data_IF_104616952400
#
_entry.id   IF_104616952400
#
_cell.length_a   1.000
_cell.length_b   1.000
_cell.length_c   1.000
_cell.angle_alpha   90.00
_cell.angle_beta   90.00
_cell.angle_gamma   90.00
#
_symmetry.space_group_name_H-M   'P 1'
#
loop_
_entity.id
_entity.type
_entity.pdbx_description
1 polymer ?
#
# COMPACT_ATOMS: atom_id res chain seq x y z
N UNK A 1 38.31 3.73 -9.20
CA UNK A 1 39.59 4.62 -8.98
C UNK A 1 38.68 4.94 -10.41
N UNK A 2 38.47 6.28 -10.85
CA UNK A 2 37.82 7.20 -11.87
C UNK A 2 36.66 8.24 -11.51
N UNK A 3 37.70 9.43 -11.19
CA UNK A 3 36.87 11.06 -11.02
C UNK A 3 36.70 11.29 -12.20
N UNK A 4 35.44 11.61 -12.66
CA UNK A 4 34.83 12.94 -13.20
C UNK A 4 35.48 14.05 -13.03
N UNK A 5 35.74 14.64 -13.74
CA UNK A 5 36.15 16.18 -13.32
C UNK A 5 35.12 16.93 -14.06
N UNK A 6 34.49 17.66 -13.18
CA UNK A 6 33.39 19.42 -13.55
C UNK A 6 34.26 19.63 -14.54
N UNK A 7 33.98 20.15 -15.35
CA UNK A 7 34.61 21.69 -16.28
C UNK A 7 33.64 22.42 -16.49
N UNK A 8 34.01 23.60 -15.65
CA UNK A 8 33.69 25.02 -15.95
C UNK A 8 33.19 25.32 -17.03
N UNK A 9 32.04 25.81 -17.08
CA UNK A 9 31.62 26.56 -18.70
C UNK A 9 32.07 27.73 -18.29
N UNK A 10 33.36 28.44 -18.74
CA UNK A 10 34.07 29.89 -19.16
C UNK A 10 32.23 30.76 -20.26
N UNK A 11 31.83 31.82 -19.99
CA UNK A 11 31.12 32.38 -20.91
C UNK A 11 32.20 32.94 -21.60
N UNK A 12 31.99 32.99 -23.24
CA UNK A 12 32.51 33.39 -24.25
C UNK A 12 31.63 34.21 -25.20
N UNK A 13 31.76 35.41 -24.75
CA UNK A 13 31.33 36.02 -25.94
C UNK A 13 31.84 35.82 -27.05
N UNK A 14 30.87 35.71 -27.59
CA UNK A 14 30.95 35.26 -29.80
C UNK A 14 30.19 36.26 -30.02
N UNK A 15 30.91 37.50 -30.35
CA UNK A 15 30.19 38.44 -31.57
C UNK A 15 30.31 37.55 -33.07
N UNK A 16 29.46 37.03 -33.84
CA UNK A 16 29.13 37.06 -35.26
C UNK A 16 29.64 35.59 -35.76
N UNK A 17 28.04 34.51 -35.87
CA UNK A 17 27.84 34.38 -37.48
C UNK A 17 26.67 34.38 -37.49
N UNK A 18 25.53 34.53 -38.10
CA UNK A 18 24.46 34.30 -37.74
C UNK A 18 23.80 32.92 -39.08
N UNK A 19 24.68 31.80 -38.02
CA UNK A 19 23.82 30.88 -38.60
C UNK A 19 21.97 30.39 -38.72
N UNK A 20 20.98 31.00 -39.78
CA UNK A 20 19.55 30.46 -39.24
C UNK A 20 19.77 28.96 -39.07
N UNK A 21 20.01 28.50 -38.31
CA UNK A 21 19.25 27.32 -37.37
C UNK A 21 17.45 27.77 -37.65
N UNK A 22 17.14 27.05 -37.98
CA UNK A 22 15.34 26.82 -37.56
C UNK A 22 15.00 26.97 -36.37
N UNK A 23 14.54 27.65 -35.64
CA UNK A 23 14.15 28.14 -33.90
C UNK A 23 13.01 27.16 -34.32
N UNK A 24 13.36 25.77 -33.87
CA UNK A 24 11.62 25.36 -33.55
C UNK A 24 11.28 25.01 -32.26
N UNK A 25 11.75 25.58 -31.22
CA UNK A 25 11.56 25.49 -29.74
C UNK A 25 11.06 27.01 -29.54
N UNK A 26 11.30 27.71 -30.45
CA UNK A 26 9.60 28.98 -30.41
C UNK A 26 9.03 28.33 -31.09
N UNK A 27 8.64 28.12 -32.58
CA UNK A 27 7.49 27.35 -33.05
C UNK A 27 6.54 26.62 -32.70
N UNK A 28 7.10 25.88 -31.45
CA UNK A 28 6.56 25.15 -31.13
C UNK A 28 4.96 25.24 -30.24
N UNK A 29 3.66 24.16 -30.70
CA UNK A 29 2.41 24.83 -30.29
C UNK A 29 2.29 25.29 -28.78
N UNK A 30 1.43 25.65 -28.51
CA UNK A 30 1.06 25.94 -26.38
C UNK A 30 0.50 24.52 -26.25
N UNK A 31 0.28 23.88 -26.88
CA UNK A 31 -0.12 22.65 -25.97
C UNK A 31 0.77 21.71 -26.15
N UNK A 32 1.96 21.58 -26.83
CA UNK A 32 3.01 20.75 -26.98
C UNK A 32 4.17 21.43 -25.73
N UNK A 33 4.15 22.86 -25.39
CA UNK A 33 4.35 23.33 -24.77
C UNK A 33 4.27 22.73 -23.55
N UNK A 34 3.13 23.15 -23.08
CA UNK A 34 2.34 22.29 -21.56
C UNK A 34 3.35 21.14 -21.46
N UNK A 35 2.60 20.53 -22.45
CA UNK A 35 3.07 18.77 -22.48
C UNK A 35 4.14 18.48 -22.23
N UNK A 36 5.15 19.36 -22.51
CA UNK A 36 6.92 19.52 -22.14
C UNK A 36 6.81 19.59 -21.01
N UNK A 37 6.47 20.49 -20.38
CA UNK A 37 6.55 21.28 -18.60
C UNK A 37 5.96 20.56 -18.28
N UNK A 38 4.80 19.57 -17.95
CA UNK A 38 3.93 18.47 -17.24
C UNK A 38 5.30 17.39 -17.13
N UNK A 39 6.27 17.89 -17.99
CA UNK A 39 7.05 16.28 -17.85
C UNK A 39 8.39 16.48 -17.06
N UNK A 40 8.84 17.91 -17.06
CA UNK A 40 10.37 18.52 -16.28
C UNK A 40 9.94 18.82 -14.66
N UNK A 41 10.71 18.38 -13.80
CA UNK A 41 10.77 19.16 -12.50
C UNK A 41 10.22 20.34 -12.69
N UNK A 42 9.90 20.73 -11.59
CA UNK A 42 9.41 22.16 -11.56
C UNK A 42 10.15 23.46 -11.82
N UNK A 43 11.70 22.83 -11.17
CA UNK A 43 12.70 23.74 -11.70
C UNK A 43 13.40 23.87 -13.08
N UNK A 44 13.28 22.77 -13.26
CA UNK A 44 13.86 22.71 -15.19
C UNK A 44 12.42 23.48 -15.80
N UNK A 45 11.21 23.22 -15.17
CA UNK A 45 10.43 23.71 -16.07
C UNK A 45 10.55 25.49 -15.85
N UNK A 46 10.61 25.79 -15.27
CA UNK A 46 10.57 27.42 -14.57
C UNK A 46 12.27 27.90 -15.58
N UNK A 47 13.32 26.75 -15.51
CA UNK A 47 14.49 27.22 -16.44
C UNK A 47 14.33 27.47 -18.11
N UNK A 48 13.10 26.90 -18.06
CA UNK A 48 12.88 26.86 -19.45
C UNK A 48 12.24 28.56 -19.88
N UNK A 49 12.27 29.57 -18.74
CA UNK A 49 11.71 30.33 -19.19
C UNK A 49 12.66 31.32 -20.16
N UNK A 50 14.06 30.52 -19.77
CA UNK A 50 15.25 31.55 -20.58
C UNK A 50 15.34 31.20 -21.91
N UNK A 51 14.76 30.39 -22.72
CA UNK A 51 14.55 30.15 -23.76
C UNK A 51 14.20 30.51 -25.35
N UNK A 52 12.95 31.47 -24.86
CA UNK A 52 12.17 32.04 -25.30
C UNK A 52 11.46 32.91 -24.52
N UNK A 53 10.60 34.68 -24.95
CA UNK A 53 9.78 35.05 -24.96
C UNK A 53 8.53 34.30 -24.95
N UNK A 54 7.75 33.24 -25.70
CA UNK A 54 6.78 32.52 -25.76
C UNK A 54 6.97 31.28 -24.58
N UNK A 55 7.88 31.20 -24.22
CA UNK A 55 8.59 30.24 -22.74
C UNK A 55 8.19 30.75 -21.32
N UNK A 56 8.68 31.96 -21.59
CA UNK A 56 8.94 32.72 -19.79
C UNK A 56 7.97 32.72 -18.80
N UNK A 57 6.12 32.43 -19.46
CA UNK A 57 5.32 32.61 -18.39
C UNK A 57 4.78 30.90 -17.99
N UNK A 58 5.25 30.67 -19.04
CA UNK A 58 4.10 28.51 -19.57
C UNK A 58 4.59 28.12 -17.93
N UNK A 59 5.25 28.40 -17.26
CA UNK A 59 5.35 27.64 -15.73
C UNK A 59 4.36 28.00 -14.81
N UNK A 60 3.91 29.48 -15.14
CA UNK A 60 2.99 29.80 -13.52
C UNK A 60 1.70 29.42 -14.69
N UNK A 61 1.38 28.48 -15.57
CA UNK A 61 -0.13 27.77 -15.84
C UNK A 61 0.35 26.44 -15.80
N UNK A 62 1.10 26.24 -14.65
CA UNK A 62 0.91 24.80 -14.57
C UNK A 62 0.01 23.85 -13.52
N UNK A 63 -1.37 23.14 -13.98
CA UNK A 63 -2.07 22.81 -13.15
C UNK A 63 -1.73 21.38 -12.20
N UNK A 64 -0.61 20.83 -11.99
CA UNK A 64 0.31 20.16 -11.51
C UNK A 64 1.31 20.42 -11.25
N UNK A 65 1.37 20.89 -9.49
CA UNK A 65 2.83 21.23 -8.76
C UNK A 65 3.13 20.39 -7.97
N UNK A 66 4.43 19.58 -8.50
CA UNK A 66 5.45 18.80 -7.77
C UNK A 66 6.42 19.22 -7.22
N UNK A 67 6.36 19.79 -5.84
CA UNK A 67 7.66 20.42 -4.97
C UNK A 67 8.43 18.81 -4.22
N UNK A 68 9.57 19.11 -4.63
CA UNK A 68 10.59 17.89 -3.66
C UNK A 68 11.78 18.47 -3.84
N UNK A 69 12.76 17.31 -2.99
CA UNK A 69 14.20 17.86 -2.82
C UNK A 69 15.12 18.21 -4.05
N UNK A 70 14.44 17.47 -5.68
CA UNK A 70 14.92 18.21 -6.65
C UNK A 70 14.84 19.48 -6.72
N UNK A 71 14.00 20.38 -6.30
CA UNK A 71 13.70 21.87 -6.81
C UNK A 71 14.65 22.66 -6.13
N UNK A 72 16.08 21.94 -5.54
CA UNK A 72 16.99 22.68 -5.39
C UNK A 72 18.09 21.72 -5.43
N UNK A 73 19.51 22.64 -5.72
CA UNK A 73 20.49 22.28 -5.89
C UNK A 73 21.69 21.91 -4.94
N UNK A 74 21.69 20.34 -4.96
CA UNK A 74 22.46 19.79 -3.97
C UNK A 74 24.27 19.85 -4.22
N UNK A 75 24.60 20.20 -5.16
CA UNK A 75 25.91 20.38 -5.37
C UNK A 75 26.61 21.11 -4.72
N UNK A 76 26.57 22.10 -3.77
CA UNK A 76 26.83 22.85 -3.00
C UNK A 76 26.23 22.76 -1.56
N UNK A 77 25.83 22.03 -1.24
CA UNK A 77 24.50 21.90 0.06
C UNK A 77 24.90 21.08 0.95
N UNK A 78 25.82 21.48 2.06
CA UNK A 78 26.23 20.87 3.26
C UNK A 78 25.24 20.63 4.12
N UNK A 79 24.75 21.54 4.38
CA UNK A 79 23.23 21.60 5.51
C UNK A 79 22.36 21.17 4.87
N UNK A 80 21.22 20.37 5.63
CA UNK A 80 19.80 20.50 5.67
C UNK A 80 19.23 21.92 5.41
N UNK A 81 19.26 22.28 6.96
CA UNK A 81 18.83 23.65 7.18
C UNK A 81 18.73 24.49 5.94
N UNK A 82 20.21 25.14 4.91
CA UNK A 82 20.28 25.55 3.84
C UNK A 82 18.90 24.40 2.56
N UNK A 83 19.35 23.66 2.76
CA UNK A 83 18.07 23.24 1.54
C UNK A 83 17.05 23.22 1.73
N UNK A 84 16.24 23.40 2.97
CA UNK A 84 15.29 23.38 3.50
C UNK A 84 14.71 25.15 3.34
N UNK A 85 15.43 26.12 3.33
CA UNK A 85 15.15 27.51 3.56
C UNK A 85 15.39 27.68 1.75
N UNK A 86 16.07 27.37 0.93
CA UNK A 86 16.14 27.19 -0.67
C UNK A 86 14.58 26.75 -1.26
N UNK A 87 14.26 25.53 -0.66
CA UNK A 87 13.07 25.00 -0.91
C UNK A 87 11.88 25.66 -0.99
N UNK A 88 11.86 26.40 0.87
CA UNK A 88 10.73 26.98 1.35
C UNK A 88 10.89 28.59 0.11
N UNK A 89 11.99 28.87 -0.14
CA UNK A 89 11.98 29.72 -1.15
C UNK A 89 11.80 30.11 -2.20
N UNK A 90 11.82 29.02 -3.08
CA UNK A 90 11.76 28.24 -4.39
C UNK A 90 9.72 28.61 -4.35
N UNK A 91 9.37 27.20 -3.54
CA UNK A 91 7.96 27.51 -2.88
C UNK A 91 7.02 28.52 -3.27
N UNK A 92 7.74 29.29 -2.01
CA UNK A 92 6.94 30.81 -2.29
C UNK A 92 7.33 31.51 -3.57
N UNK A 93 8.54 32.02 -3.84
CA UNK A 93 7.79 32.51 -5.48
C UNK A 93 7.36 31.78 -6.06
N UNK A 94 7.26 30.28 -6.22
CA UNK A 94 6.71 30.04 -7.09
C UNK A 94 5.20 29.99 -6.79
N UNK A 95 4.49 29.96 -5.86
CA UNK A 95 3.39 30.19 -5.27
C UNK A 95 2.86 31.61 -5.38
N UNK A 96 3.91 32.68 -5.17
CA UNK A 96 3.21 34.09 -5.94
C UNK A 96 3.37 34.59 -6.68
N UNK A 97 4.10 33.59 -7.62
CA UNK A 97 3.91 34.29 -9.52
C UNK A 97 2.78 33.10 -10.24
N UNK A 98 2.21 32.31 -9.28
CA UNK A 98 1.66 31.27 -10.17
C UNK A 98 -0.09 32.05 -10.42
N UNK A 99 -0.26 32.13 -11.72
CA UNK A 99 -1.30 32.64 -11.80
C UNK A 99 -2.80 31.50 -12.45
N UNK A 100 -2.44 30.45 -12.53
CA UNK A 100 -3.16 29.32 -12.87
C UNK A 100 -4.22 28.74 -12.11
N UNK A 101 -4.96 27.48 -12.20
CA UNK A 101 -5.57 27.03 -11.70
C UNK A 101 -4.82 25.93 -11.05
N UNK A 102 -4.87 25.39 -9.85
CA UNK A 102 -3.85 24.13 -8.68
C UNK A 102 -4.89 23.09 -8.95
N UNK A 103 -4.69 22.34 -9.97
CA UNK A 103 -5.13 20.87 -9.67
C UNK A 103 -4.77 20.07 -8.67
N UNK A 104 -3.86 19.15 -8.98
CA UNK A 104 -2.58 19.15 -7.89
C UNK A 104 -1.62 19.66 -7.69
N UNK A 105 -1.48 19.53 -5.60
CA UNK A 105 -0.31 20.08 -5.35
C UNK A 105 0.05 18.83 -4.44
N UNK A 106 1.41 18.34 -4.72
CA UNK A 106 2.31 17.60 -3.76
C UNK A 106 3.21 18.25 -3.94
N UNK A 107 3.96 18.07 -2.41
CA UNK A 107 4.84 17.71 -1.44
C UNK A 107 5.87 17.14 -0.63
N UNK A 108 6.63 16.93 -1.21
CA UNK A 108 7.79 15.75 -0.45
C UNK A 108 9.17 15.86 -0.21
N UNK A 109 9.03 16.41 0.86
CA UNK A 109 10.62 16.70 1.03
C UNK A 109 11.23 16.08 2.80
N UNK A 110 12.71 15.64 2.39
CA UNK A 110 13.35 15.22 3.54
C UNK A 110 14.32 16.17 4.38
N UNK A 111 14.15 17.43 3.66
CA UNK A 111 14.98 18.97 4.26
C UNK A 111 13.50 19.53 4.97
N UNK A 112 12.75 19.51 4.94
CA UNK A 112 11.40 20.22 5.49
C UNK A 112 11.38 19.31 6.88
N UNK A 113 12.07 19.76 7.93
CA UNK A 113 12.05 19.60 9.57
C UNK A 113 10.83 20.46 10.12
N UNK A 114 10.60 21.57 9.89
CA UNK A 114 10.24 22.40 10.50
C UNK A 114 8.87 23.12 9.76
N UNK A 115 7.43 23.53 10.46
CA UNK A 115 6.49 23.76 9.40
C UNK A 115 5.72 25.02 9.48
N UNK A 116 6.60 26.52 9.35
CA UNK A 116 5.55 27.64 9.79
C UNK A 116 5.30 28.18 8.31
N UNK A 117 5.74 27.42 7.66
CA UNK A 117 5.38 28.16 6.37
C UNK A 117 3.99 27.35 5.53
N UNK A 118 3.91 25.96 6.27
CA UNK A 118 2.94 25.27 5.74
C UNK A 118 1.26 25.72 5.64
N UNK A 119 1.04 26.71 7.05
CA UNK A 119 -0.11 27.49 7.32
C UNK A 119 -0.43 28.35 5.58
N UNK A 120 0.15 28.81 5.35
CA UNK A 120 0.14 29.90 4.39
C UNK A 120 0.12 29.28 3.05
N UNK A 121 1.07 28.40 2.78
CA UNK A 121 0.75 27.30 1.48
C UNK A 121 -0.90 26.98 1.43
N UNK A 122 -1.12 26.06 2.72
CA UNK A 122 -2.74 25.45 2.75
C UNK A 122 -3.45 26.99 2.91
N UNK A 123 -3.55 28.36 3.18
CA UNK A 123 -4.52 28.99 3.40
C UNK A 123 -4.60 29.32 1.96
N UNK A 124 -3.25 29.73 0.96
CA UNK A 124 -3.04 29.93 -0.43
C UNK A 124 -4.12 28.63 -1.16
N UNK A 125 -3.84 27.84 -1.52
CA UNK A 125 -4.53 26.69 -1.58
C UNK A 125 -6.10 26.08 -1.72
N UNK A 126 -6.67 26.77 -0.48
CA UNK A 126 -7.65 26.48 0.11
C UNK A 126 -9.10 27.61 -0.75
N UNK A 127 -8.36 28.48 -1.59
CA UNK A 127 -8.91 29.34 -2.18
C UNK A 127 -8.76 29.31 -4.01
N UNK A 128 -7.74 28.21 -4.21
CA UNK A 128 -7.45 27.75 -5.70
C UNK A 128 -8.22 26.35 -5.78
N UNK A 129 -9.07 25.94 -5.13
CA UNK A 129 -10.02 25.05 -5.45
C UNK A 129 -9.44 23.69 -6.09
N UNK A 130 -8.12 23.57 -4.80
CA UNK A 130 -7.34 21.63 -5.20
C UNK A 130 -8.52 20.77 -5.32
N UNK A 131 -7.98 20.34 -5.86
CA UNK A 131 -8.52 18.64 -6.04
C UNK A 131 -7.78 17.34 -5.69
N UNK A 132 -6.41 17.67 -5.71
CA UNK A 132 -5.26 16.59 -5.36
C UNK A 132 -4.36 17.37 -4.52
N UNK A 133 -4.52 16.76 -3.55
CA UNK A 133 -3.56 17.67 -2.02
C UNK A 133 -2.78 16.40 -1.39
N UNK A 134 -1.03 16.41 -1.94
CA UNK A 134 -0.64 15.34 -1.11
C UNK A 134 0.57 15.82 -0.62
N UNK A 135 1.12 16.11 1.01
CA UNK A 135 2.07 16.61 1.58
C UNK A 135 2.60 15.67 2.69
N UNK A 136 3.91 15.46 2.54
CA UNK A 136 4.51 14.32 3.54
C UNK A 136 6.00 15.09 3.75
N UNK A 137 6.83 14.67 4.73
CA UNK A 137 7.76 15.00 5.18
C UNK A 137 8.47 13.53 5.52
N UNK A 138 9.55 13.26 5.31
CA UNK A 138 10.65 11.84 5.44
C UNK A 138 11.48 12.50 7.05
N UNK A 139 11.44 13.24 7.93
CA UNK A 139 12.27 13.99 8.71
C UNK A 139 11.84 14.72 9.47
N UNK A 140 12.11 14.99 10.71
CA UNK A 140 11.34 15.97 11.65
C UNK A 140 10.06 15.71 12.38
N UNK A 141 9.77 17.06 13.14
CA UNK A 141 8.28 16.88 14.16
C UNK A 141 6.99 16.56 13.17
N UNK A 142 5.66 16.29 13.48
CA UNK A 142 4.94 16.08 12.79
C UNK A 142 4.24 17.01 12.70
N UNK A 143 3.50 17.48 11.45
CA UNK A 143 3.35 18.62 11.42
C UNK A 143 1.50 19.33 11.52
N UNK A 144 1.15 20.08 11.81
CA UNK A 144 0.29 20.52 12.15
C UNK A 144 -1.09 20.37 10.94
N UNK A 145 -2.09 19.97 10.52
CA UNK A 145 -3.07 20.25 9.71
C UNK A 145 -3.26 21.82 9.60
N UNK A 146 -3.45 22.51 9.42
CA UNK A 146 -4.38 24.02 9.36
C UNK A 146 -5.48 23.88 9.59
N UNK A 147 -6.77 24.67 9.82
CA UNK A 147 -7.86 24.67 9.77
C UNK A 147 -8.23 24.37 8.72
N UNK A 148 -7.70 25.13 7.69
CA UNK A 148 -7.93 25.70 6.51
C UNK A 148 -8.10 24.47 5.32
N UNK A 149 -7.55 23.51 5.78
CA UNK A 149 -7.69 22.31 4.93
C UNK A 149 -8.93 21.29 4.82
N UNK A 150 -9.45 21.52 5.74
CA UNK A 150 -10.96 21.68 5.87
C UNK A 150 -11.98 22.18 4.91
N UNK A 151 -11.25 23.36 4.96
CA UNK A 151 -12.26 24.43 3.81
C UNK A 151 -12.40 23.50 2.33
N UNK A 152 -11.35 22.71 1.93
CA UNK A 152 -10.72 22.64 0.85
C UNK A 152 -12.20 21.92 -0.16
N UNK A 153 -13.16 22.25 -0.13
CA UNK A 153 -14.41 21.23 -0.87
C UNK A 153 -14.55 20.68 -2.12
N UNK A 154 -13.45 21.09 -2.61
CA UNK A 154 -12.94 20.25 -4.24
C UNK A 154 -11.76 19.38 -4.05
N UNK A 155 -11.79 18.57 -2.82
CA UNK A 155 -10.89 17.59 -2.82
C UNK A 155 -11.60 16.05 -3.41
N UNK A 156 -10.75 16.07 -4.27
CA UNK A 156 -11.00 14.39 -4.71
C UNK A 156 -10.09 13.20 -4.14
N UNK A 157 -8.72 13.60 -3.93
CA UNK A 157 -7.57 12.89 -3.48
C UNK A 157 -7.10 13.91 -2.19
N UNK A 158 -6.60 13.09 -1.05
CA UNK A 158 -6.11 13.84 0.41
C UNK A 158 -5.12 12.78 0.66
N UNK A 159 -3.97 13.20 0.49
CA UNK A 159 -2.62 12.32 1.18
C UNK A 159 -1.60 13.20 2.14
N UNK A 160 -1.87 12.78 3.36
CA UNK A 160 -0.89 13.40 4.54
C UNK A 160 -0.05 12.13 5.05
N UNK A 161 1.08 12.52 5.16
CA UNK A 161 1.64 11.67 5.74
C UNK A 161 3.13 12.90 7.17
N UNK A 162 2.95 11.65 8.61
CA UNK A 162 3.02 12.43 9.58
C UNK A 162 2.53 13.63 10.01
N UNK A 163 1.32 13.37 9.77
CA UNK A 163 0.51 15.10 10.08
C UNK A 163 -0.36 14.73 11.69
N UNK A 164 -0.31 15.83 12.06
CA UNK A 164 -1.20 15.55 13.31
C UNK A 164 -2.59 16.49 12.60
N UNK A 165 -3.46 15.37 12.74
CA UNK A 165 -5.03 15.74 11.96
C UNK A 165 -6.19 15.98 13.33
N UNK A 166 -6.86 17.75 13.06
CA UNK A 166 -7.95 17.74 14.04
C UNK A 166 -8.67 18.04 13.46
N UNK A 167 -9.15 17.02 13.01
CA UNK A 167 -11.16 17.84 12.06
C UNK A 167 -11.69 18.41 13.44
N UNK A 168 -12.24 19.79 12.50
CA UNK A 168 -13.14 20.87 13.92
C UNK A 168 -14.29 19.73 13.86
N UNK A 169 -15.11 20.05 14.89
CA UNK A 169 -16.12 19.63 15.72
C UNK A 169 -17.75 19.69 14.26
N UNK A 170 -17.52 20.80 13.64
CA UNK A 170 -19.05 20.74 12.57
C UNK A 170 -17.91 20.02 11.33
N UNK A 171 -17.20 19.81 11.43
CA UNK A 171 -16.41 19.08 10.03
C UNK A 171 -17.73 17.93 9.08
N UNK A 172 -18.24 18.11 7.89
CA UNK A 172 -18.92 17.49 7.53
C UNK A 172 -18.16 16.73 6.39
N UNK A 173 -17.13 16.35 6.43
CA UNK A 173 -16.39 15.69 6.11
C UNK A 173 -16.22 16.47 4.40
N UNK A 174 -15.30 15.66 3.74
CA UNK A 174 -14.85 16.39 1.87
C UNK A 174 -16.05 15.79 1.28
N UNK A 175 -16.69 16.46 0.52
CA UNK A 175 -18.35 15.98 0.37
C UNK A 175 -17.29 15.21 -1.22
N UNK A 176 -16.15 15.60 -2.11
CA UNK A 176 -15.75 15.05 -3.01
C UNK A 176 -14.99 14.10 -3.19
N UNK A 177 -13.99 13.56 -1.90
CA UNK A 177 -12.94 13.09 -1.65
C UNK A 177 -13.39 11.56 -2.08
N UNK A 178 -12.40 10.84 -3.42
CA UNK A 178 -12.64 9.40 -3.49
C UNK A 178 -11.55 8.73 -2.74
N UNK A 179 -9.91 9.46 -2.49
CA UNK A 179 -9.36 9.09 -2.23
C UNK A 179 -8.67 9.34 -1.26
N UNK A 180 -8.41 8.94 0.24
CA UNK A 180 -7.80 8.85 1.41
C UNK A 180 -7.00 7.99 1.60
N UNK A 181 -5.47 8.88 1.97
CA UNK A 181 -4.27 8.10 2.11
C UNK A 181 -4.11 9.00 3.83
N UNK A 182 -3.72 8.28 5.09
CA UNK A 182 -3.08 8.91 5.80
C UNK A 182 -1.75 7.61 6.32
N UNK A 183 -0.79 7.98 6.66
CA UNK A 183 0.71 7.60 6.67
C UNK A 183 0.62 8.20 7.85
N UNK A 184 1.44 7.58 9.27
CA UNK A 184 1.73 7.98 10.56
C UNK A 184 0.82 9.55 10.74
N UNK A 185 -0.56 9.32 10.88
CA UNK A 185 -1.29 10.92 11.07
C UNK A 185 -1.72 10.43 12.56
N UNK A 186 -1.50 11.25 13.38
CA UNK A 186 -1.91 11.61 14.78
C UNK A 186 -3.62 11.89 14.73
N UNK A 187 -4.11 10.97 14.91
CA UNK A 187 -6.06 11.58 15.08
C UNK A 187 -6.84 11.08 15.93
N UNK A 188 -7.75 11.11 16.52
CA UNK A 188 -8.59 10.47 17.72
C UNK A 188 -9.37 9.33 16.87
N UNK A 189 -9.70 8.20 17.44
CA UNK A 189 -10.47 6.92 16.40
C UNK A 189 -11.84 7.76 16.22
N UNK A 190 -12.40 8.38 16.72
CA UNK A 190 -13.62 8.70 16.45
C UNK A 190 -13.42 9.82 15.67
N UNK A 191 -12.75 10.32 15.30
CA UNK A 191 -12.30 11.65 14.46
C UNK A 191 -12.00 10.58 12.79
N UNK A 192 -11.35 10.12 13.13
CA UNK A 192 -11.07 9.33 11.67
C UNK A 192 -12.64 8.28 11.00
N UNK A 193 -12.75 7.98 12.14
CA UNK A 193 -14.24 7.10 11.75
C UNK A 193 -15.30 7.95 11.06
N UNK A 194 -15.62 9.79 11.97
CA UNK A 194 -16.39 10.17 11.40
C UNK A 194 -15.66 10.91 10.23
N UNK A 195 -14.79 11.22 9.92
CA UNK A 195 -13.73 11.56 8.71
C UNK A 195 -14.50 10.43 7.27
N UNK A 196 -13.92 9.72 7.69
CA UNK A 196 -14.43 7.94 6.77
C UNK A 196 -15.90 8.50 6.40
N UNK A 197 -17.09 7.82 7.38
CA UNK A 197 -18.03 8.46 7.42
C UNK A 197 -19.01 9.13 6.61
N UNK A 198 -18.32 10.76 6.54
CA UNK A 198 -18.65 11.69 6.36
C UNK A 198 -18.10 11.84 4.68
N UNK A 199 -17.20 11.44 4.21
CA UNK A 199 -16.93 11.52 2.92
C UNK A 199 -17.46 9.83 1.67
N UNK A 200 -19.12 10.92 1.66
CA UNK A 200 -19.25 10.00 1.34
C UNK A 200 -19.12 9.12 -0.52
N UNK A 201 -18.34 10.04 -1.01
CA UNK A 201 -17.47 9.25 -2.29
C UNK A 201 -16.77 8.91 -1.90
N UNK A 202 -16.12 8.16 -0.94
CA UNK A 202 -14.73 7.34 -0.97
C UNK A 202 -14.82 6.02 -1.67
N UNK A 203 -13.85 6.23 -2.36
CA UNK A 203 -13.67 4.88 -3.21
C UNK A 203 -12.22 4.04 -2.56
N UNK A 204 -11.51 4.99 -2.04
CA UNK A 204 -9.96 4.08 -1.84
C UNK A 204 -9.71 4.65 -0.68
N UNK A 205 -9.28 4.02 0.49
CA UNK A 205 -8.86 4.20 1.60
C UNK A 205 -7.61 3.90 2.29
N UNK A 206 -6.55 4.23 2.55
CA UNK A 206 -4.92 3.89 2.99
C UNK A 206 -4.84 4.30 4.40
N UNK A 207 -4.70 3.30 5.45
CA UNK A 207 -4.28 4.03 6.39
C UNK A 207 -2.91 2.80 6.82
N UNK A 208 -1.77 3.85 7.18
CA UNK A 208 -0.35 3.25 7.06
C UNK A 208 0.12 3.63 8.39
N UNK A 209 0.76 2.93 9.33
CA UNK A 209 1.11 2.89 10.68
C UNK A 209 0.29 3.67 11.63
N UNK A 210 -0.89 3.19 11.59
CA UNK A 210 -2.26 3.76 11.94
C UNK A 210 -2.31 2.76 13.43
N UNK A 211 -2.22 2.80 14.68
CA UNK A 211 -2.80 2.44 15.58
C UNK A 211 -4.02 2.57 16.22
N UNK A 212 -5.11 1.77 16.51
CA UNK A 212 -6.36 1.56 16.98
C UNK A 212 -6.47 0.28 17.72
N UNK A 213 -7.16 0.73 18.70
CA UNK A 213 -7.70 -0.84 19.25
C UNK A 213 -8.47 -1.24 19.03
N UNK A 214 -9.75 -0.67 18.35
CA UNK A 214 -10.60 -0.58 17.82
C UNK A 214 -11.04 0.08 16.53
N UNK A 215 -11.19 0.00 15.12
CA UNK A 215 -11.44 0.96 13.91
C UNK A 215 -12.93 0.25 13.57
N UNK A 216 -13.89 0.76 13.11
CA UNK A 216 -15.26 1.00 12.64
C UNK A 216 -14.46 1.73 11.64
N UNK A 217 -15.21 1.09 10.06
CA UNK A 217 -15.18 1.55 8.74
C UNK A 217 -16.61 1.23 8.15
N UNK A 218 -17.06 2.67 8.20
CA UNK A 218 -18.48 2.67 7.41
C UNK A 218 -18.24 3.81 6.02
N UNK A 219 -18.19 3.09 4.82
CA UNK A 219 -17.83 3.71 3.54
C UNK A 219 -18.97 3.07 2.47
N UNK A 220 -20.35 3.42 2.17
CA UNK A 220 -20.83 2.25 1.25
C UNK A 220 -20.50 2.58 -0.30
N UNK A 221 -19.49 3.13 -0.57
CA UNK A 221 -18.65 3.25 -1.88
C UNK A 221 -17.15 2.81 -2.21
N UNK A 222 -16.79 2.40 -0.70
CA UNK A 222 -15.13 2.03 -0.73
C UNK A 222 -14.95 0.80 -1.49
N UNK A 223 -13.78 0.65 -2.58
CA UNK A 223 -13.85 -0.33 -3.20
C UNK A 223 -12.49 -0.81 -3.21
N UNK A 224 -11.64 -0.28 -2.23
CA UNK A 224 -10.05 -0.60 -2.24
C UNK A 224 -10.32 -0.15 -0.61
N UNK A 225 -9.16 -0.74 0.29
CA UNK A 225 -8.72 -1.17 2.18
C UNK A 225 -7.48 -1.32 1.88
N UNK A 226 -6.35 -0.44 2.49
CA UNK A 226 -5.42 -0.72 2.79
C UNK A 226 -5.39 -0.44 4.11
N UNK A 227 -4.69 -1.17 4.76
CA UNK A 227 -4.66 -1.30 6.41
C UNK A 227 -3.17 -1.60 6.69
N UNK A 228 -1.96 -0.50 7.75
CA UNK A 228 -0.98 -1.24 8.14
C UNK A 228 -1.25 -0.86 9.53
N UNK A 229 -0.78 -1.14 10.20
CA UNK A 229 -0.48 -1.13 11.83
C UNK A 229 -0.82 -1.98 13.29
N UNK A 230 -1.17 -1.34 14.29
CA UNK A 230 -1.57 -2.19 15.19
C UNK A 230 -3.23 -2.27 15.61
N UNK A 231 -4.07 -3.36 15.53
CA UNK A 231 -5.66 -3.63 15.54
C UNK A 231 -5.42 -4.42 15.90
N UNK A 232 -6.36 -4.51 17.31
CA UNK A 232 -7.61 -5.30 18.03
C UNK A 232 -8.63 -6.04 17.33
N UNK A 233 -8.93 -5.17 16.76
CA UNK A 233 -10.57 -5.19 16.63
C UNK A 233 -11.18 -4.02 15.15
N UNK A 234 -11.21 -4.76 13.82
CA UNK A 234 -11.77 -4.31 12.50
C UNK A 234 -12.68 -4.47 12.30
N UNK A 235 -13.69 -3.26 11.85
CA UNK A 235 -14.77 -3.50 12.23
C UNK A 235 -15.40 -2.96 10.69
N UNK A 236 -15.87 -3.90 9.44
CA UNK A 236 -16.60 -3.28 8.11
C UNK A 236 -18.35 -3.18 8.15
N UNK A 237 -18.54 -2.15 8.72
CA UNK A 237 -20.02 -1.33 8.85
C UNK A 237 -20.37 -1.39 7.15
N UNK A 238 -21.13 -1.60 6.44
CA UNK A 238 -21.89 -1.12 5.29
C UNK A 238 -20.73 -0.69 4.17
N UNK A 239 -20.20 -1.65 3.80
CA UNK A 239 -19.19 -1.41 2.80
C UNK A 239 -19.46 -2.48 1.74
N UNK A 240 -20.50 -3.04 1.33
CA UNK A 240 -20.87 -3.69 -0.20
C UNK A 240 -20.37 -3.71 -1.62
N UNK A 241 -19.45 -2.80 -1.26
CA UNK A 241 -18.49 -2.21 -2.57
C UNK A 241 -17.06 -3.30 -2.63
N UNK A 242 -16.60 -3.30 -1.85
CA UNK A 242 -15.43 -3.17 -1.09
C UNK A 242 -15.11 -4.49 -1.94
N UNK A 243 -13.91 -4.52 -2.80
CA UNK A 243 -13.70 -5.36 -3.96
C UNK A 243 -12.25 -5.98 -3.64
N UNK A 244 -11.15 -4.99 -2.71
CA UNK A 244 -9.34 -5.18 -2.52
C UNK A 244 -9.37 -4.69 -1.19
N UNK A 245 -9.07 -5.41 -0.66
CA UNK A 245 -8.84 -5.39 1.32
C UNK A 245 -7.18 -6.01 1.45
N UNK A 246 -6.32 -4.89 1.69
CA UNK A 246 -5.01 -5.51 2.26
C UNK A 246 -4.60 -4.85 3.30
N UNK A 247 -4.62 -5.83 4.53
CA UNK A 247 -4.19 -5.66 5.88
C UNK A 247 -2.90 -6.34 6.21
N UNK A 248 -2.31 -5.42 6.83
CA UNK A 248 -0.44 -5.34 7.62
C UNK A 248 -0.86 -5.42 8.93
N UNK A 249 -1.18 -6.17 9.73
CA UNK A 249 -1.00 -6.26 11.41
C UNK A 249 0.71 -6.49 11.98
N UNK A 250 0.78 -5.55 13.14
CA UNK A 250 2.29 -5.70 13.90
C UNK A 250 1.29 -6.03 15.18
N UNK A 251 1.94 -6.69 15.45
CA UNK A 251 1.51 -6.65 17.52
C UNK A 251 2.97 -6.49 18.15
N UNK A 252 2.75 -5.43 19.02
CA UNK A 252 3.69 -5.23 20.55
C UNK A 252 3.10 -6.39 21.72
N UNK A 253 4.03 -6.35 22.32
CA UNK A 253 3.79 -7.32 23.81
C UNK A 253 2.43 -6.72 24.30
N UNK A 254 2.32 -5.81 24.19
CA UNK A 254 0.78 -5.23 25.07
C UNK A 254 -0.28 -5.97 24.09
N UNK A 255 -0.30 -6.12 22.97
CA UNK A 255 -1.24 -6.88 22.52
C UNK A 255 -1.44 -7.93 22.09
N UNK A 256 0.04 -8.97 22.36
CA UNK A 256 -0.02 -9.90 22.56
C UNK A 256 -1.03 -11.53 23.39
N UNK A 257 -0.74 -9.97 24.84
CA UNK A 257 -1.30 -10.84 25.98
C UNK A 257 -3.01 -10.72 26.06
N UNK A 258 -3.49 -9.86 24.57
CA UNK A 258 -4.84 -9.89 25.18
C UNK A 258 -5.80 -10.16 23.49
N UNK A 259 -5.22 -10.43 22.66
CA UNK A 259 -5.58 -11.22 21.66
C UNK A 259 -6.94 -12.14 21.93
N UNK A 260 -6.76 -13.18 22.61
CA UNK A 260 -7.59 -14.37 23.06
C UNK A 260 -8.56 -14.30 23.69
N UNK A 261 -8.71 -13.19 24.41
CA UNK A 261 -10.16 -12.09 24.86
C UNK A 261 -11.17 -11.64 24.12
N UNK A 262 -11.21 -11.84 22.34
CA UNK A 262 -12.57 -11.70 21.56
C UNK A 262 -13.59 -12.31 22.01
N UNK A 263 -14.91 -11.73 22.55
CA UNK A 263 -16.19 -12.38 22.51
C UNK A 263 -16.74 -12.95 21.31
N UNK A 264 -16.42 -12.45 19.54
CA UNK A 264 -17.26 -12.61 18.49
C UNK A 264 -15.86 -13.09 17.64
N UNK A 265 -16.41 -13.76 16.82
CA UNK A 265 -15.70 -14.37 15.75
C UNK A 265 -14.94 -12.97 14.67
N UNK A 266 -13.71 -12.89 14.56
CA UNK A 266 -12.95 -11.73 14.10
C UNK A 266 -13.54 -12.01 12.28
N UNK A 267 -13.06 -13.16 12.43
CA UNK A 267 -13.82 -13.81 10.24
C UNK A 267 -14.60 -13.29 10.02
N UNK A 268 -15.96 -13.31 10.78
CA UNK A 268 -17.51 -12.94 10.39
C UNK A 268 -17.67 -11.58 10.50
N UNK A 269 -16.72 -11.17 11.60
CA UNK A 269 -17.21 -9.68 11.46
C UNK A 269 -16.23 -8.86 10.70
N UNK A 270 -15.27 -9.27 10.55
CA UNK A 270 -14.20 -8.79 9.49
C UNK A 270 -14.58 -9.00 7.80
N UNK A 271 -14.88 -10.23 7.28
CA UNK A 271 -15.87 -10.25 6.06
C UNK A 271 -17.15 -10.94 5.90
N UNK A 272 -17.69 -10.71 6.66
CA UNK A 272 -19.22 -11.41 6.68
C UNK A 272 -20.01 -9.78 6.12
N UNK A 273 -19.66 -8.80 5.98
CA UNK A 273 -20.00 -7.70 5.12
C UNK A 273 -19.51 -7.32 3.96
N UNK A 274 -18.54 -8.26 3.61
CA UNK A 274 -17.90 -7.71 1.99
C UNK A 274 -18.54 -8.91 0.95
N UNK A 275 -19.51 -8.97 0.46
CA UNK A 275 -19.64 -9.52 -0.64
C UNK A 275 -18.88 -9.22 -1.95
N UNK A 276 -18.74 -8.33 -2.59
CA UNK A 276 -18.08 -8.22 -3.27
C UNK A 276 -16.58 -8.42 -3.40
N UNK A 277 -16.16 -8.95 -2.63
CA UNK A 277 -14.26 -9.11 -2.62
C UNK A 277 -13.92 -9.80 -3.64
N UNK A 278 -12.50 -9.42 -4.78
CA UNK A 278 -12.29 -10.20 -5.36
C UNK A 278 -10.59 -10.36 -4.98
N UNK A 279 -10.38 -9.76 -3.80
CA UNK A 279 -8.67 -9.48 -3.43
C UNK A 279 -8.61 -9.46 -2.54
N UNK A 280 -8.17 -10.92 -1.04
CA UNK A 280 -7.98 -10.34 -0.01
C UNK A 280 -6.40 -10.58 -0.06
N UNK A 281 -5.78 -9.28 1.05
CA UNK A 281 -4.57 -9.44 0.92
C UNK A 281 -3.98 -9.21 2.83
N UNK A 282 -3.35 -10.63 3.77
CA UNK A 282 -3.18 -10.17 4.83
C UNK A 282 -1.45 -10.58 5.30
N UNK A 283 -1.02 -9.45 5.67
CA UNK A 283 0.38 -9.98 6.11
C UNK A 283 0.85 -9.66 7.48
N UNK A 284 1.49 -10.45 8.12
CA UNK A 284 1.83 -10.46 9.57
C UNK A 284 1.14 -11.11 10.51
N UNK A 285 0.58 -10.61 11.46
CA UNK A 285 -0.55 -11.11 12.54
C UNK A 285 -2.13 -11.26 11.73
N UNK A 286 -2.10 -10.81 10.49
CA UNK A 286 -3.94 -11.12 9.95
C UNK A 286 -4.23 -12.67 10.05
N UNK A 287 -3.61 -13.27 9.63
CA UNK A 287 -4.04 -14.77 9.60
C UNK A 287 -4.23 -15.34 10.86
N UNK A 288 -3.27 -15.07 12.16
CA UNK A 288 -3.59 -14.99 13.44
C UNK A 288 -4.69 -14.41 14.21
N UNK A 289 -5.05 -12.66 13.58
CA UNK A 289 -6.26 -12.40 13.91
C UNK A 289 -7.72 -12.88 13.30
N UNK A 290 -7.84 -13.14 12.54
CA UNK A 290 -8.72 -13.73 11.54
C UNK A 290 -9.05 -15.15 11.83
N UNK A 291 -8.34 -16.01 13.33
CA UNK A 291 -8.58 -17.18 13.84
C UNK A 291 -9.26 -17.05 15.11
N UNK A 292 -9.43 -16.04 15.47
CA UNK A 292 -9.89 -15.70 17.00
C UNK A 292 -11.00 -15.68 16.88
N UNK A 293 -11.84 -16.76 17.74
CA UNK A 293 -13.64 -17.24 17.68
C UNK A 293 -13.53 -17.81 16.16
N UNK A 294 -13.06 -18.12 15.58
CA UNK A 294 -13.22 -19.00 14.41
C UNK A 294 -13.80 -20.13 14.50
N UNK A 295 -14.70 -21.12 14.05
CA UNK A 295 -15.20 -22.36 14.29
C UNK A 295 -15.90 -22.55 11.97
N UNK A 296 -15.26 -23.87 11.84
CA UNK A 296 -16.01 -24.36 10.98
C UNK A 296 -17.48 -24.58 11.08
N UNK A 297 -18.13 -23.20 11.14
CA UNK A 297 -20.01 -23.03 11.20
C UNK A 297 -20.65 -23.79 10.03
N UNK A 298 -21.84 -24.11 10.86
CA UNK A 298 -22.84 -25.01 9.40
C UNK A 298 -23.17 -24.12 8.35
N UNK A 299 -23.19 -22.95 8.31
CA UNK A 299 -23.43 -21.75 7.02
C UNK A 299 -22.29 -20.85 6.98
N UNK A 300 -21.22 -21.59 5.91
CA UNK A 300 -19.71 -20.36 5.31
C UNK A 300 -20.40 -19.38 4.36
N UNK A 301 -19.89 -18.46 4.57
CA UNK A 301 -20.56 -17.08 3.72
C UNK A 301 -19.46 -17.93 2.42
N UNK A 302 -20.04 -17.40 0.98
CA UNK A 302 -19.72 -17.51 -0.41
C UNK A 302 -19.56 -16.54 -0.95
N UNK A 303 -18.03 -16.08 -0.96
CA UNK A 303 -17.76 -15.28 -2.16
C UNK A 303 -17.68 -15.41 -3.06
N UNK A 304 -18.12 -15.51 -4.45
CA UNK A 304 -17.99 -15.87 -5.45
C UNK A 304 -17.44 -14.64 -6.27
N UNK A 305 -16.88 -13.94 -5.93
CA UNK A 305 -16.12 -12.26 -6.92
C UNK A 305 -14.59 -12.72 -6.16
N UNK A 306 -14.49 -13.66 -5.08
CA UNK A 306 -13.15 -13.34 -4.42
C UNK A 306 -12.37 -14.52 -5.50
N UNK A 307 -11.32 -14.44 -5.96
CA UNK A 307 -10.38 -14.82 -7.27
C UNK A 307 -8.40 -14.98 -6.72
N UNK A 308 -8.44 -13.87 -5.60
CA UNK A 308 -6.89 -13.89 -5.17
C UNK A 308 -6.93 -13.39 -3.74
N UNK A 309 -6.11 -14.55 -2.91
CA UNK A 309 -5.86 -14.59 -1.55
C UNK A 309 -4.61 -14.47 -1.56
N UNK A 310 -3.73 -13.80 -0.70
CA UNK A 310 -2.44 -13.83 -0.55
C UNK A 310 -2.13 -13.83 0.85
N UNK A 311 -1.83 -14.71 1.60
CA UNK A 311 -1.68 -14.54 3.30
C UNK A 311 -0.35 -14.54 3.02
N UNK A 312 0.33 -13.80 4.06
CA UNK A 312 1.57 -13.82 4.32
C UNK A 312 1.99 -13.98 5.93
N UNK A 313 3.31 -14.99 6.34
CA UNK A 313 3.71 -15.05 7.57
C UNK A 313 2.54 -15.78 8.48
N UNK A 314 2.15 -17.03 7.79
CA UNK A 314 0.87 -17.91 8.17
C UNK A 314 1.78 -19.08 8.79
N UNK A 315 1.26 -19.45 10.73
CA UNK A 315 1.59 -20.20 11.41
C UNK A 315 1.27 -21.92 10.93
N UNK A 316 1.96 -22.78 10.06
CA UNK A 316 1.37 -24.05 9.68
C UNK A 316 1.47 -25.06 11.52
N UNK A 317 2.08 -24.34 12.38
CA UNK A 317 1.89 -25.10 13.69
C UNK A 317 0.80 -24.72 14.86
N UNK A 318 0.43 -23.91 13.82
CA UNK A 318 -1.34 -22.98 14.68
C UNK A 318 -2.31 -23.54 13.68
N UNK A 319 -2.86 -24.40 14.38
CA UNK A 319 -4.39 -25.32 13.79
C UNK A 319 -5.46 -24.39 13.56
N UNK A 320 -5.34 -23.14 14.30
CA UNK A 320 -6.45 -22.06 14.25
C UNK A 320 -6.21 -21.24 12.81
N UNK A 321 -4.77 -20.96 12.46
CA UNK A 321 -4.73 -19.91 11.26
C UNK A 321 -4.51 -20.92 9.93
N UNK A 322 -3.79 -22.35 10.34
CA UNK A 322 -4.75 -23.37 8.61
C UNK A 322 -6.02 -23.36 8.59
N UNK A 323 -7.40 -23.53 9.59
CA UNK A 323 -8.59 -22.99 9.71
C UNK A 323 -8.87 -21.65 9.25
N UNK A 324 -8.26 -20.68 9.49
CA UNK A 324 -8.79 -19.82 8.35
C UNK A 324 -8.46 -19.65 6.99
N UNK A 325 -7.14 -20.60 6.29
CA UNK A 325 -7.06 -20.64 5.29
C UNK A 325 -8.35 -21.35 4.47
N UNK A 326 -8.28 -22.83 5.14
CA UNK A 326 -9.57 -23.93 4.67
C UNK A 326 -10.40 -23.34 4.38
N UNK A 327 -11.27 -22.45 5.58
CA UNK A 327 -12.28 -21.53 5.73
C UNK A 327 -12.44 -20.71 4.75
N UNK A 328 -11.27 -19.70 4.21
CA UNK A 328 -11.12 -19.43 2.75
C UNK A 328 -11.47 -19.64 1.62
N UNK A 329 -10.91 -20.62 1.53
CA UNK A 329 -11.05 -21.74 0.53
C UNK A 329 -11.86 -22.38 0.02
N UNK A 330 -12.93 -22.89 1.39
CA UNK A 330 -13.93 -23.61 0.95
C UNK A 330 -15.46 -22.20 0.98
N UNK A 331 -14.86 -21.03 1.54
CA UNK A 331 -16.32 -19.78 0.95
C UNK A 331 -15.93 -19.67 -0.55
N UNK A 332 -14.87 -19.38 -1.28
CA UNK A 332 -13.86 -19.30 -2.29
C UNK A 332 -14.16 -20.04 -3.64
N UNK A 333 -15.49 -20.32 -4.15
CA UNK A 333 -15.81 -21.68 -5.43
C UNK A 333 -15.01 -21.06 -6.82
N UNK A 334 -14.69 -19.51 -6.70
CA UNK A 334 -13.75 -19.11 -7.95
C UNK A 334 -12.87 -18.98 -7.93
N UNK A 335 -12.23 -18.99 -6.92
CA UNK A 335 -11.06 -18.49 -6.57
C UNK A 335 -9.73 -19.17 -7.38
N UNK A 336 -8.92 -18.75 -8.13
CA UNK A 336 -7.56 -18.45 -9.32
C UNK A 336 -6.37 -18.73 -8.52
N UNK A 337 -6.01 -17.48 -8.06
CA UNK A 337 -4.73 -17.25 -7.62
C UNK A 337 -4.80 -17.32 -5.91
N UNK A 338 -3.94 -18.53 -5.34
CA UNK A 338 -3.50 -18.81 -3.81
C UNK A 338 -2.25 -18.25 -3.80
N UNK A 339 -1.52 -17.43 -2.66
CA UNK A 339 -0.51 -17.43 -2.15
C UNK A 339 -0.45 -17.31 -0.28
N UNK A 340 0.27 -18.37 -0.43
CA UNK A 340 0.84 -18.47 1.53
C UNK A 340 2.11 -18.24 1.74
N UNK A 341 2.43 -17.25 2.48
CA UNK A 341 4.08 -17.51 3.10
C UNK A 341 3.54 -17.82 4.48
N UNK A 342 4.91 -18.85 4.64
CA UNK A 342 5.05 -19.32 5.80
C UNK A 342 5.79 -18.47 7.17
N UNK A 343 5.73 -18.70 8.35
CA UNK A 343 6.40 -17.82 9.50
C UNK A 343 7.27 -18.44 9.63
N UNK A 344 8.77 -17.93 9.83
CA UNK A 344 9.79 -18.40 10.27
C UNK A 344 9.81 -18.54 12.21
N UNK A 345 8.76 -18.35 12.65
CA UNK A 345 8.58 -18.64 14.04
C UNK A 345 7.93 -19.90 13.97
N UNK A 346 8.72 -20.93 13.71
CA UNK A 346 8.31 -22.15 14.02
C UNK A 346 8.52 -21.93 16.11
N UNK A 347 7.10 -22.00 16.43
CA UNK A 347 7.09 -21.65 18.14
C UNK A 347 7.70 -23.67 18.81
N UNK A 348 8.43 -23.81 19.45
CA UNK A 348 9.04 -24.58 20.00
C UNK A 348 8.05 -25.46 20.73
N UNK A 349 6.99 -25.77 20.20
CA UNK A 349 6.13 -26.45 21.07
C UNK A 349 5.85 -27.97 20.63
N UNK A 350 6.72 -28.39 21.52
CA UNK A 350 6.45 -30.08 21.14
C UNK A 350 5.22 -30.88 21.97
N UNK A 351 4.47 -30.03 20.90
CA UNK A 351 2.89 -31.18 20.73
C UNK A 351 3.01 -32.37 20.02
N UNK A 352 2.69 -33.30 20.13
CA UNK A 352 2.18 -34.33 18.88
C UNK A 352 1.30 -33.80 17.47
N UNK A 353 1.52 -33.93 16.61
CA UNK A 353 1.02 -33.34 15.93
C UNK A 353 -0.22 -34.26 15.14
N UNK A 354 -1.23 -32.99 15.15
CA UNK A 354 -2.60 -33.87 15.37
C UNK A 354 -2.74 -33.51 13.55
N UNK A 355 -2.18 -34.62 12.86
CA UNK A 355 -2.42 -34.94 12.02
C UNK A 355 -4.14 -35.83 11.10
N UNK A 356 -4.82 -36.06 12.31
CA UNK A 356 -6.43 -36.29 12.37
C UNK A 356 -7.41 -34.97 11.86
N UNK A 357 -6.44 -34.08 12.28
CA UNK A 357 -7.02 -32.32 11.67
C UNK A 357 -7.70 -32.59 10.52
N UNK A 358 -6.99 -32.86 9.35
CA UNK A 358 -7.44 -32.87 8.01
C UNK A 358 -8.49 -33.89 7.80
N UNK A 359 -8.53 -35.27 8.27
CA UNK A 359 -10.09 -35.54 8.24
C UNK A 359 -10.98 -35.79 8.62
N UNK A 360 -10.78 -34.91 9.78
CA UNK A 360 -12.17 -34.08 10.68
C UNK A 360 -12.48 -33.00 10.27
N UNK A 361 -11.89 -31.90 9.47
CA UNK A 361 -11.99 -30.40 9.36
C UNK A 361 -12.27 -30.48 7.75
N UNK A 362 -11.55 -31.01 7.01
CA UNK A 362 -11.85 -31.27 5.62
C UNK A 362 -12.75 -31.63 4.74
N UNK A 363 -13.39 -31.12 3.78
CA UNK A 363 -14.55 -31.84 3.54
C UNK A 363 -14.18 -33.07 2.46
N UNK A 364 -14.66 -34.14 2.26
CA UNK A 364 -13.74 -35.28 1.34
C UNK A 364 -14.13 -35.26 0.14
N UNK A 365 -15.62 -34.42 -0.16
CA UNK A 365 -15.64 -33.95 -2.08
C UNK A 365 -15.57 -32.61 -1.74
N UNK A 366 -14.33 -31.69 -1.08
CA UNK A 366 -13.79 -30.71 -1.40
C UNK A 366 -13.08 -30.57 -2.81
N UNK A 367 -13.80 -29.93 -3.44
CA UNK A 367 -12.65 -29.41 -5.07
C UNK A 367 -12.42 -28.00 -5.63
N UNK A 368 -11.51 -27.68 -6.00
CA UNK A 368 -11.16 -26.47 -6.23
C UNK A 368 -11.07 -26.29 -8.06
N UNK A 369 -12.19 -25.77 -7.99
CA UNK A 369 -12.26 -26.24 -9.82
C UNK A 369 -11.96 -24.73 -10.79
N UNK A 370 -11.35 -23.79 -10.02
CA UNK A 370 -10.93 -22.32 -10.69
C UNK A 370 -9.75 -22.33 -10.26
N UNK A 371 -8.55 -23.24 -9.13
CA UNK A 371 -7.79 -22.73 -8.34
C UNK A 371 -6.45 -23.14 -9.53
N UNK A 372 -6.01 -22.67 -10.31
CA UNK A 372 -4.97 -22.54 -11.26
C UNK A 372 -3.48 -21.97 -10.79
N UNK A 373 -3.40 -21.16 -10.31
CA UNK A 373 -1.75 -20.94 -9.49
C UNK A 373 -2.29 -20.99 -7.96
N UNK A 374 -0.96 -21.98 -7.23
CA UNK A 374 -0.96 -21.68 -6.17
C UNK A 374 1.01 -21.48 -6.05
N UNK A 375 1.07 -20.22 -5.24
CA UNK A 375 2.29 -20.33 -4.33
C UNK A 375 2.92 -20.39 -3.05
N UNK A 376 3.92 -21.09 -2.54
CA UNK A 376 3.79 -21.37 -1.23
C UNK A 376 5.39 -20.80 -0.97
N UNK A 377 5.32 -19.87 0.12
CA UNK A 377 6.76 -19.40 0.29
C UNK A 377 7.50 -19.23 1.81
N UNK A 378 8.66 -19.69 1.88
CA UNK A 378 9.29 -19.76 2.96
C UNK A 378 8.35 -20.90 3.94
N UNK A 379 8.58 -22.08 3.23
CA UNK A 379 7.96 -23.17 3.82
C UNK A 379 9.32 -24.43 4.36
N UNK A 380 8.92 -25.01 5.48
CA UNK A 380 9.93 -25.68 5.97
C UNK A 380 9.83 -27.27 6.22
N UNK A 381 8.91 -27.78 5.50
CA UNK A 381 8.49 -28.88 5.30
C UNK A 381 8.04 -29.55 6.92
N UNK A 382 7.50 -28.60 7.20
CA UNK A 382 6.26 -29.15 8.02
C UNK A 382 5.62 -30.09 7.94
N UNK A 383 4.95 -30.90 9.01
CA UNK A 383 3.74 -32.04 8.37
C UNK A 383 2.27 -31.25 7.92
N UNK A 384 2.38 -30.14 8.76
CA UNK A 384 1.17 -29.58 8.18
C UNK A 384 0.97 -28.57 6.87
N UNK A 385 2.15 -28.10 6.98
CA UNK A 385 2.59 -27.75 5.40
C UNK A 385 2.15 -28.89 4.10
N UNK A 386 3.20 -29.83 4.33
CA UNK A 386 2.90 -31.43 4.01
C UNK A 386 2.03 -31.76 3.34
N UNK A 387 0.95 -31.94 4.61
CA UNK A 387 -0.46 -32.10 4.59
C UNK A 387 -1.53 -31.04 3.35
N UNK A 388 -1.05 -29.87 3.89
CA UNK A 388 -1.89 -28.95 2.93
C UNK A 388 -1.19 -28.80 1.65
N UNK A 389 -0.02 -29.28 1.21
CA UNK A 389 -0.07 -29.24 -0.29
C UNK A 389 -0.41 -30.40 -0.92
N UNK A 390 -0.29 -31.43 -0.66
CA UNK A 390 -0.84 -32.94 -0.07
C UNK A 390 -2.54 -32.32 -1.02
N UNK A 391 -2.99 -31.79 -0.06
CA UNK A 391 -4.45 -31.27 0.21
C UNK A 391 -4.73 -30.35 -1.63
N UNK A 392 -4.37 -29.64 -2.10
CA UNK A 392 -4.30 -28.82 -2.78
C UNK A 392 -4.28 -29.49 -3.92
N UNK A 393 -3.39 -29.91 -4.25
CA UNK A 393 -2.82 -30.77 -5.49
C UNK A 393 -3.83 -32.05 -5.83
N UNK A 394 -4.32 -32.78 -4.49
CA UNK A 394 -5.40 -33.68 -4.82
C UNK A 394 -6.48 -33.56 -4.94
N UNK A 395 -7.07 -32.06 -5.25
CA UNK A 395 -8.31 -31.48 -4.89
C UNK A 395 -8.54 -29.89 -5.88
N UNK A 396 -7.26 -29.97 -6.76
CA UNK A 396 -7.74 -28.77 -7.41
C UNK A 396 -6.93 -29.07 -8.94
N UNK A 397 -8.26 -29.90 -9.61
CA UNK A 397 -8.50 -30.44 -11.19
C UNK A 397 -7.92 -29.34 -11.90
N UNK A 398 -7.41 -27.71 -12.04
CA UNK A 398 -7.67 -27.48 -13.50
C UNK A 398 -6.00 -26.48 -12.74
N UNK A 399 -5.11 -26.98 -12.04
CA UNK A 399 -3.86 -26.45 -11.15
C UNK A 399 -3.05 -26.49 -12.57
N UNK A 400 -2.59 -25.19 -12.73
CA UNK A 400 -1.33 -25.21 -14.24
C UNK A 400 -0.13 -24.87 -13.42
N UNK A 401 0.06 -24.44 -11.96
CA UNK A 401 1.30 -23.86 -11.30
C UNK A 401 1.25 -24.06 -9.98
N UNK A 402 2.05 -25.10 -9.48
CA UNK A 402 2.66 -24.88 -8.06
C UNK A 402 4.14 -24.14 -7.52
N UNK A 403 3.95 -22.98 -7.47
CA UNK A 403 5.33 -22.47 -6.96
C UNK A 403 5.26 -22.61 -5.48
N UNK A 404 6.57 -23.32 -5.15
CA UNK A 404 7.42 -23.43 -3.76
C UNK A 404 8.37 -23.29 -3.43
N UNK A 405 8.65 -21.91 -2.99
CA UNK A 405 9.71 -21.88 -2.29
C UNK A 405 10.27 -21.88 -0.68
N UNK A 406 11.14 -22.37 -0.40
CA UNK A 406 11.95 -22.57 0.47
C UNK A 406 12.57 -21.25 1.57
N UNK A 407 12.36 -21.13 2.69
CA UNK A 407 12.94 -20.21 3.62
C UNK A 407 14.56 -20.91 3.83
N UNK A 408 15.50 -20.03 2.95
CA UNK A 408 16.94 -20.53 3.12
C UNK A 408 17.78 -19.74 4.04
N UNK A 409 17.49 -19.98 5.66
CA UNK A 409 18.60 -18.99 6.02
C UNK A 409 20.24 -19.86 6.04
N UNK A 410 21.15 -18.65 6.08
CA UNK A 410 22.30 -18.46 5.81
C UNK A 410 23.47 -19.73 6.13
N UNK A 411 24.01 -20.98 5.58
CA UNK A 411 24.95 -21.41 6.00
C UNK A 411 24.54 -21.88 7.67
N UNK A 412 23.90 -23.50 7.20
CA UNK A 412 24.97 -24.93 7.84
C UNK A 412 23.67 -26.22 7.48
N UNK A 413 24.16 -27.25 7.21
CA UNK A 413 23.62 -28.76 7.06
C UNK A 413 22.02 -28.82 6.65
N UNK A 414 21.75 -27.56 5.99
CA UNK A 414 19.65 -28.03 5.38
C UNK A 414 19.96 -28.53 4.16
N UNK A 415 20.93 -28.75 3.37
CA UNK A 415 21.11 -29.56 1.47
C UNK A 415 20.35 -31.08 1.94
N UNK A 416 20.20 -31.82 2.59
CA UNK A 416 19.51 -33.34 3.01
C UNK A 416 18.19 -32.66 3.41
N UNK A 417 17.76 -32.01 3.76
CA UNK A 417 15.81 -31.75 4.01
C UNK A 417 15.56 -31.28 3.65
N UNK A 418 15.64 -30.13 2.46
CA UNK A 418 15.54 -29.68 0.97
C UNK A 418 14.99 -30.67 0.06
N UNK A 419 16.02 -31.40 -0.16
CA UNK A 419 15.45 -33.07 -0.99
C UNK A 419 14.73 -33.38 -1.20
N UNK A 420 14.59 -34.01 0.41
CA UNK A 420 13.22 -34.81 0.92
C UNK A 420 12.29 -34.68 0.89
N UNK A 421 11.95 -32.89 1.36
CA UNK A 421 10.77 -32.23 1.04
C UNK A 421 10.16 -32.14 -0.58
N UNK A 422 11.16 -31.57 -0.94
CA UNK A 422 10.74 -32.17 -2.51
C UNK A 422 10.37 -33.12 -3.35
N UNK A 423 10.98 -34.29 -3.04
CA UNK A 423 10.99 -35.64 -3.16
C UNK A 423 9.97 -36.21 -3.04
N UNK A 424 9.03 -35.44 -1.64
CA UNK A 424 8.05 -36.29 -1.15
C UNK A 424 6.58 -35.60 -1.98
N UNK A 425 6.94 -34.29 -2.07
CA UNK A 425 5.82 -33.90 -2.91
C UNK A 425 5.68 -34.05 -4.21
N UNK A 426 6.85 -34.38 -4.94
CA UNK A 426 6.68 -35.14 -5.99
C UNK A 426 6.06 -36.12 -5.95
N UNK A 427 5.99 -36.94 -5.12
CA UNK A 427 5.20 -37.95 -5.20
C UNK A 427 3.97 -37.73 -4.62
N UNK A 428 3.19 -36.96 -4.39
CA UNK A 428 1.69 -36.88 -4.07
C UNK A 428 0.67 -36.90 -5.31
N UNK A 429 -0.47 -37.34 -4.92
CA UNK A 429 -1.45 -37.52 -6.10
C UNK A 429 -1.76 -36.34 -6.90
N UNK A 430 -1.72 -35.90 -8.06
CA UNK A 430 -2.22 -34.87 -8.07
C UNK A 430 -3.72 -34.73 -8.90
N UNK A 431 -4.08 -34.07 -8.74
CA UNK A 431 -6.05 -33.53 -9.66
C UNK A 431 -5.43 -33.46 -11.37
N UNK A 432 -4.78 -32.37 -11.15
CA UNK A 432 -4.32 -31.64 -12.46
C UNK A 432 -3.46 -32.76 -13.13
N UNK A 433 -3.91 -33.08 -14.38
CA UNK A 433 -2.89 -33.88 -15.17
C UNK A 433 -1.73 -32.39 -15.93
N UNK A 434 -2.36 -31.34 -16.05
CA UNK A 434 -1.09 -30.25 -16.14
C UNK A 434 -0.33 -29.90 -15.35
N UNK A 435 -0.34 -29.59 -14.12
CA UNK A 435 0.18 -29.03 -13.37
C UNK A 435 1.57 -29.27 -13.19
N UNK A 436 2.41 -27.95 -12.94
CA UNK A 436 3.87 -28.09 -13.33
C UNK A 436 4.14 -27.35 -12.03
N UNK A 437 4.79 -28.42 -11.05
CA UNK A 437 5.87 -28.13 -9.85
C UNK A 437 6.46 -27.49 -10.08
N UNK A 438 7.04 -25.98 -9.82
CA UNK A 438 8.08 -25.61 -9.76
C UNK A 438 8.67 -25.29 -7.91
N UNK A 439 9.63 -25.60 -8.01
CA UNK A 439 10.84 -25.05 -6.73
C UNK A 439 11.82 -23.85 -6.96
N UNK A 440 11.46 -23.20 -6.08
CA UNK A 440 12.59 -21.41 -6.53
C UNK A 440 13.11 -21.07 -5.20
N UNK A 441 14.23 -20.93 -5.57
CA UNK A 441 15.06 -20.25 -3.87
C UNK A 441 14.52 -19.19 -3.78
N UNK A 442 14.00 -18.59 -2.98
CA UNK A 442 13.97 -17.30 -2.73
C UNK A 442 15.57 -16.57 -1.96
N UNK A 443 16.28 -16.05 -2.32
CA UNK A 443 17.01 -15.24 -2.09
C UNK A 443 16.72 -14.02 -0.98
N UNK A 444 16.79 -13.84 -0.06
CA UNK A 444 16.20 -12.69 0.88
C UNK A 444 17.22 -11.83 0.86
#
# INVERSE_FOLDING_TARGET
MGQLKMRTFALVTCYGNKMHGEDYITDLPESIIETILTKLPLRDAVRTSVLSSKWRYKWATLTELEFNDTCVSVSHIHSSALAAAKLVKFVNQFLLLHDGPINRFTIYSSYLQRFPYLDQWLLFLSRKDVQELNIGFCQGDWFRAPSCLFSCKKLTALELVRCVLHPPLYFKGFPNLKHLTLQQVHITRDAVENLISSCTLLESLTLLYFDSRKLTIRAPNLTCLVLEGEFKDICLENTPMLAVISVAMYINDDIAQHYDQSSSCNFDQFLGGVPSIQRLTGHGFFTKYMSIGNTLGEIQPTYRQLKVIDLYQVSFDNLKEIMVILRLLLSAPNLQVLQIGGSADASLATDAVDLDFWDKECPRDATFEQLKSVKMTQMLGLPHEMRFIEFLLGNSPVLELMDIAQNVHDETDENHDQSEMYTEILGFETASAEVVIEFTENYV
#
